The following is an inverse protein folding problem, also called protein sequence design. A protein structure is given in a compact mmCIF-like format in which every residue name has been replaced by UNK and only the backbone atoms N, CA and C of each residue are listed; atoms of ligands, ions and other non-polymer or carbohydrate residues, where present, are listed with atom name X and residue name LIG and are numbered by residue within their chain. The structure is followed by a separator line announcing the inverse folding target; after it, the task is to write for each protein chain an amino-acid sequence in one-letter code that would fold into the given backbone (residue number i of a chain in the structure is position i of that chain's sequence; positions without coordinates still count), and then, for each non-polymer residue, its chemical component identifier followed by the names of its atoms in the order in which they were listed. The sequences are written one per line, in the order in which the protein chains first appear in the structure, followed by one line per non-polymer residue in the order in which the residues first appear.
data_IF_041825503887
#
_entry.id   IF_041825503887
#
_cell.length_a   1.000
_cell.length_b   1.000
_cell.length_c   1.000
_cell.angle_alpha   90.00
_cell.angle_beta   90.00
_cell.angle_gamma   90.00
#
_symmetry.space_group_name_H-M   'P 1'
#
loop_
_entity.id
_entity.type
_entity.pdbx_description
1 polymer ?
#
# COMPACT_ATOMS: atom_id res chain seq x y z
N UNK A 1 27.52 -14.58 -10.38
CA UNK A 1 27.93 -14.45 -8.62
C UNK A 1 26.83 -14.75 -7.80
N UNK A 2 26.31 -15.25 -7.43
CA UNK A 2 25.67 -16.07 -6.41
C UNK A 2 25.37 -14.45 -5.25
N UNK A 3 26.62 -13.85 -5.33
CA UNK A 3 25.85 -12.34 -4.22
C UNK A 3 24.94 -11.48 -4.87
N UNK A 4 24.91 -11.16 -6.31
CA UNK A 4 23.58 -10.41 -7.06
C UNK A 4 22.65 -11.17 -6.91
N UNK A 5 22.71 -12.44 -7.26
CA UNK A 5 21.77 -13.02 -7.06
C UNK A 5 20.67 -13.21 -5.63
N UNK A 6 21.60 -13.68 -4.49
CA UNK A 6 20.76 -13.43 -3.43
C UNK A 6 20.61 -11.83 -2.79
N UNK A 7 20.69 -10.74 -3.83
CA UNK A 7 20.69 -9.52 -2.92
C UNK A 7 19.70 -9.32 -3.75
N UNK A 8 19.33 -9.76 -5.05
CA UNK A 8 17.94 -9.69 -5.49
C UNK A 8 16.84 -10.50 -4.88
N UNK A 9 17.00 -11.39 -4.34
CA UNK A 9 16.09 -12.41 -3.55
C UNK A 9 15.71 -11.86 -2.64
N UNK A 10 16.69 -10.90 -1.97
CA UNK A 10 16.06 -10.47 -0.65
C UNK A 10 14.95 -9.07 -0.83
N UNK A 11 15.35 -8.77 -2.27
CA UNK A 11 14.54 -7.29 -2.61
C UNK A 11 12.92 -7.83 -2.33
N UNK A 12 12.30 -6.91 -1.38
CA UNK A 12 10.72 -7.44 -1.94
C UNK A 12 10.39 -6.94 -2.83
N UNK A 13 9.37 -7.81 -3.17
CA UNK A 13 8.30 -7.59 -4.38
C UNK A 13 7.66 -6.15 -4.49
N UNK A 14 7.50 -5.47 -5.72
CA UNK A 14 6.81 -4.58 -6.21
C UNK A 14 5.39 -4.90 -5.36
N UNK A 15 4.65 -3.52 -4.94
CA UNK A 15 3.50 -3.54 -4.41
C UNK A 15 2.41 -4.23 -5.77
N UNK A 16 2.71 -3.98 -6.86
CA UNK A 16 1.68 -4.33 -7.91
C UNK A 16 2.05 -6.08 -8.11
N UNK A 17 2.85 -6.26 -7.92
CA UNK A 17 3.41 -8.22 -8.05
C UNK A 17 2.59 -8.47 -6.82
N UNK A 18 2.29 -7.59 -5.22
CA UNK A 18 2.33 -8.51 -4.52
C UNK A 18 0.73 -8.67 -4.71
N UNK A 19 -0.04 -7.53 -4.94
CA UNK A 19 -1.27 -7.47 -5.40
C UNK A 19 -2.30 -8.46 -6.34
N UNK A 20 -1.20 -8.69 -7.50
CA UNK A 20 -1.21 -9.94 -8.54
C UNK A 20 -1.18 -11.19 -7.88
N UNK A 21 -0.28 -11.32 -6.96
CA UNK A 21 -0.37 -13.03 -6.36
C UNK A 21 -1.14 -13.21 -5.06
N UNK A 22 -1.95 -12.05 -4.82
CA UNK A 22 -2.64 -12.30 -3.45
C UNK A 22 -3.97 -13.57 -3.42
N UNK A 23 -3.76 -14.57 -2.42
CA UNK A 23 -4.73 -15.20 -2.61
C UNK A 23 -6.06 -14.72 -1.88
N UNK A 24 -6.84 -15.34 -1.86
CA UNK A 24 -8.33 -15.48 -1.42
C UNK A 24 -8.01 -14.77 0.18
N UNK A 25 -8.41 -13.84 0.66
CA UNK A 25 -8.53 -13.48 1.44
C UNK A 25 -6.83 -12.33 2.50
N UNK A 26 -6.30 -12.53 1.78
CA UNK A 26 -4.81 -12.25 1.61
C UNK A 26 -4.77 -10.58 1.25
N UNK A 27 -4.09 -9.76 1.50
CA UNK A 27 -4.07 -8.43 1.86
C UNK A 27 -2.38 -8.37 1.56
N UNK A 28 -2.18 -6.80 0.53
CA UNK A 28 -1.23 -5.77 0.37
C UNK A 28 -1.40 -4.74 0.71
N UNK A 29 0.01 -3.89 1.83
CA UNK A 29 -0.23 -3.00 2.02
C UNK A 29 0.52 -1.79 1.73
N UNK A 30 0.56 -0.74 1.31
CA UNK A 30 1.01 0.83 0.86
C UNK A 30 1.10 1.69 1.72
N UNK A 31 2.62 2.02 2.23
CA UNK A 31 2.42 3.13 3.02
C UNK A 31 3.10 4.49 2.48
N UNK A 32 2.79 5.48 3.03
CA UNK A 32 3.10 7.18 2.90
C UNK A 32 3.59 7.58 4.46
N UNK A 33 4.62 7.83 4.45
CA UNK A 33 4.70 8.71 6.12
C UNK A 33 4.62 9.60 5.60
N UNK A 34 3.49 10.54 6.75
CA UNK A 34 3.21 12.13 7.12
C UNK A 34 4.39 12.50 7.13
N UNK A 35 4.45 14.18 6.06
CA UNK A 35 5.53 15.07 6.48
C UNK A 35 5.66 14.94 7.69
N UNK A 36 6.99 15.23 8.64
CA UNK A 36 6.89 15.77 10.14
C UNK A 36 6.85 17.07 10.70
N UNK A 37 7.35 18.17 9.20
CA UNK A 37 7.17 19.42 9.19
C UNK A 37 5.70 19.86 9.02
N UNK A 38 4.87 18.91 9.55
CA UNK A 38 3.52 19.58 9.21
C UNK A 38 3.35 20.05 10.78
N UNK A 39 3.09 20.75 10.99
CA UNK A 39 2.05 21.01 12.57
C UNK A 39 0.98 20.14 13.23
N UNK A 40 1.00 19.62 14.10
CA UNK A 40 -0.27 18.78 14.34
C UNK A 40 -1.14 19.13 14.13
N UNK A 41 -1.42 20.93 14.16
CA UNK A 41 -2.78 21.46 13.51
C UNK A 41 -3.22 21.33 12.73
N UNK A 42 -2.25 20.73 11.57
CA UNK A 42 -2.67 20.92 9.92
C UNK A 42 -2.78 19.76 9.86
N UNK A 43 -2.75 18.80 10.33
CA UNK A 43 -2.33 17.08 9.54
C UNK A 43 -3.83 16.90 9.62
N UNK A 44 -4.78 16.97 10.61
CA UNK A 44 -6.57 16.91 9.89
C UNK A 44 -6.61 17.45 9.09
N UNK A 45 -5.96 18.14 8.36
CA UNK A 45 -6.66 18.86 6.87
C UNK A 45 -5.82 18.63 5.68
N UNK A 46 -4.52 18.14 6.24
CA UNK A 46 -3.80 17.93 4.96
C UNK A 46 -4.17 16.04 5.02
N UNK A 47 -4.33 15.43 5.53
CA UNK A 47 -5.00 13.65 5.79
C UNK A 47 -6.32 13.36 4.91
N UNK A 48 -6.97 14.17 4.61
CA UNK A 48 -7.60 13.31 3.29
C UNK A 48 -7.16 13.70 1.88
N UNK A 49 -5.78 14.39 2.08
CA UNK A 49 -5.48 14.68 0.34
C UNK A 49 -4.73 13.56 0.79
N UNK A 50 -3.93 13.75 1.79
CA UNK A 50 -2.58 12.13 1.09
C UNK A 50 -3.33 10.84 1.23
N UNK A 51 -4.49 10.54 2.16
CA UNK A 51 -5.33 9.69 1.77
C UNK A 51 -5.57 9.32 0.11
N UNK A 52 -6.30 10.45 -0.50
CA UNK A 52 -6.47 10.45 -1.81
C UNK A 52 -5.36 10.34 -3.11
N UNK A 53 -4.44 10.54 -2.54
CA UNK A 53 -3.05 9.96 -3.18
C UNK A 53 -2.75 9.10 -2.96
N UNK A 54 -2.58 8.57 -1.76
CA UNK A 54 -2.07 6.76 -1.03
C UNK A 54 -3.24 6.24 -2.43
N UNK A 55 -4.76 6.72 -2.34
CA UNK A 55 -5.63 5.42 -2.99
C UNK A 55 -5.51 5.79 -4.31
N UNK A 56 -5.08 6.70 -4.98
CA UNK A 56 -4.80 6.98 -6.18
C UNK A 56 -3.41 6.47 -7.01
N UNK A 57 -3.07 6.25 -5.96
CA UNK A 57 -1.34 5.45 -6.19
C UNK A 57 -1.61 3.97 -6.44
N UNK A 58 -2.54 3.15 -5.70
CA UNK A 58 -2.96 1.73 -5.39
C UNK A 58 -3.66 1.21 -6.52
N UNK A 59 -4.87 2.74 -7.34
CA UNK A 59 -5.74 1.75 -7.95
C UNK A 59 -5.41 1.04 -9.40
N UNK A 60 -4.17 2.02 -9.83
CA UNK A 60 -3.89 1.33 -11.13
C UNK A 60 -3.45 0.01 -11.17
N UNK A 61 -2.49 -0.28 -9.55
CA UNK A 61 -2.23 -1.65 -9.71
C UNK A 61 -3.13 -2.59 -9.36
N UNK A 62 -4.24 -2.18 -8.99
CA UNK A 62 -5.54 -3.07 -8.50
C UNK A 62 -6.48 -3.11 -9.67
N UNK A 63 -6.59 -2.18 -10.71
CA UNK A 63 -7.09 -2.25 -12.19
C UNK A 63 -6.34 -3.24 -12.81
N UNK A 64 -5.08 -3.32 -12.52
CA UNK A 64 -4.41 -4.73 -13.69
C UNK A 64 -4.41 -5.66 -13.43
N UNK A 65 -4.56 -5.92 -11.72
CA UNK A 65 -4.42 -7.21 -10.97
C UNK A 65 -5.96 -7.47 -11.18
N UNK A 66 -7.19 -6.76 -11.45
CA UNK A 66 -8.37 -7.28 -11.50
C UNK A 66 -8.49 -8.03 -13.03
N UNK A 67 -7.76 -6.76 -13.96
CA UNK A 67 -7.95 -7.66 -15.37
C UNK A 67 -7.17 -8.58 -15.53
N UNK A 68 -5.96 -8.53 -15.06
CA UNK A 68 -5.28 -10.01 -15.23
C UNK A 68 -5.64 -11.58 -15.00
N UNK A 69 -6.22 -11.48 -13.60
CA UNK A 69 -6.83 -12.76 -12.83
C UNK A 69 -8.29 -12.75 -12.41
N UNK A 70 -9.25 -11.60 -12.81
CA UNK A 70 -10.69 -11.48 -12.78
C UNK A 70 -10.91 -11.50 -11.52
N UNK A 71 -10.26 -11.27 -10.35
CA UNK A 71 -10.15 -11.44 -9.02
C UNK A 71 -10.89 -10.14 -8.66
N UNK A 72 -11.53 -10.14 -7.54
CA UNK A 72 -12.38 -9.16 -6.54
C UNK A 72 -11.61 -8.47 -5.67
N UNK A 73 -11.55 -7.00 -5.58
CA UNK A 73 -10.40 -6.46 -4.21
C UNK A 73 -11.23 -5.49 -3.89
N UNK A 74 -11.18 -5.12 -2.64
CA UNK A 74 -11.43 -3.85 -1.47
C UNK A 74 -9.72 -3.44 -1.69
N UNK A 75 -10.08 -1.89 -1.30
CA UNK A 75 -9.44 -0.89 -1.02
C UNK A 75 -9.75 0.11 0.54
N UNK A 76 -8.80 0.20 1.12
CA UNK A 76 -9.72 0.81 2.23
C UNK A 76 -8.11 1.49 2.55
N UNK A 77 -8.20 3.11 3.18
CA UNK A 77 -7.22 3.99 3.10
C UNK A 77 -7.24 4.42 4.44
N UNK A 78 -6.14 4.53 5.33
CA UNK A 78 -6.45 4.92 6.67
C UNK A 78 -4.86 5.56 7.25
N UNK A 79 -4.79 5.43 8.66
CA UNK A 79 -3.84 6.14 9.46
C UNK A 79 -3.35 5.38 10.48
N UNK A 80 -1.88 5.25 10.29
CA UNK A 80 -1.60 4.70 11.36
C UNK A 80 -0.57 5.44 12.34
N UNK A 81 -0.23 5.34 13.81
CA UNK A 81 0.29 5.88 14.39
C UNK A 81 1.72 4.47 14.86
N UNK A 82 3.14 4.49 14.48
CA UNK A 82 3.56 4.01 15.44
C UNK A 82 3.95 4.55 16.48
N UNK A 83 4.57 3.38 17.54
CA UNK A 83 5.01 3.65 18.56
C UNK A 83 6.03 4.50 18.87
N UNK A 84 7.06 4.65 18.17
CA UNK A 84 7.91 6.43 17.79
C UNK A 84 7.37 7.22 17.60
N UNK A 85 5.94 7.63 17.58
CA UNK A 85 5.31 8.59 16.99
C UNK A 85 5.14 9.55 15.75
N UNK A 86 6.02 8.47 14.77
CA UNK A 86 5.81 7.99 13.23
C UNK A 86 4.16 7.64 12.79
N UNK A 87 3.61 9.18 11.96
CA UNK A 87 2.26 8.90 11.15
C UNK A 87 2.55 8.26 9.84
N UNK A 88 1.56 7.52 9.43
CA UNK A 88 1.57 7.09 8.09
C UNK A 88 0.05 6.92 7.42
N UNK A 89 0.11 7.61 6.13
CA UNK A 89 -1.22 7.11 5.67
C UNK A 89 -0.56 5.59 5.34
N UNK A 90 -2.31 4.70 5.15
CA UNK A 90 -1.74 3.75 4.79
C UNK A 90 -3.17 3.21 3.86
N UNK A 91 -2.80 1.91 2.79
CA UNK A 91 -3.66 1.69 1.46
C UNK A 91 -3.56 0.37 1.97
N UNK A 92 -4.79 -0.46 2.03
CA UNK A 92 -4.85 -1.52 2.30
C UNK A 92 -5.56 -2.62 1.22
N UNK A 93 -5.04 -2.78 0.65
CA UNK A 93 -5.78 -4.02 -0.90
C UNK A 93 -5.69 -5.09 -0.29
N UNK A 94 -6.91 -6.17 -0.34
CA UNK A 94 -7.69 -7.07 0.10
C UNK A 94 -8.00 -7.95 -0.92
N UNK A 95 -7.73 -9.10 -1.17
CA UNK A 95 -8.75 -9.61 -2.05
C UNK A 95 -9.78 -10.45 -1.50
N UNK A 96 -11.03 -10.28 -1.98
CA UNK A 96 -12.64 -10.65 -1.31
C UNK A 96 -13.22 -12.03 -1.62
N UNK A 97 -12.65 -12.41 -3.20
CA UNK A 97 -13.28 -13.59 -4.00
C UNK A 97 -12.31 -15.03 -3.24
N UNK A 98 -12.99 -15.83 -3.56
CA UNK A 98 -12.18 -17.40 -3.35
C UNK A 98 -11.69 -17.20 -4.88
#
# INVERSE_FOLDING_TARGET
MSRDTATKQLRPPSFAHQVLTLGPGESACRTKPIDQTLTIARIPEEMPALRQQLRNAVTPAVARAKEATGNVYSIEVGDVQMPSGMLYAVAVVTRTND
#
